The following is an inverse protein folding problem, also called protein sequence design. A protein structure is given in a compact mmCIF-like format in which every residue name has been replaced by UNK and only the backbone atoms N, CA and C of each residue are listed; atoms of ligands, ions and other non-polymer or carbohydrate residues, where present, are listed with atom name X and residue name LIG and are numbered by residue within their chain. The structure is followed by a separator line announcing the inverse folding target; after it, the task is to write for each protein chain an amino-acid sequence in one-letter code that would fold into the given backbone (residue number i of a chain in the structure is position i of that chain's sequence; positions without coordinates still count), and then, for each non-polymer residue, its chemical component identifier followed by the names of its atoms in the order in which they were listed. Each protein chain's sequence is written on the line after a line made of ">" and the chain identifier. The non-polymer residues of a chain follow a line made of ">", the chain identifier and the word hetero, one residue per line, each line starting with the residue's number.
data_IF_122098522666
#
_entry.id   IF_122098522666
#
_cell.length_a   1.000
_cell.length_b   1.000
_cell.length_c   1.000
_cell.angle_alpha   90.00
_cell.angle_beta   90.00
_cell.angle_gamma   90.00
#
_symmetry.space_group_name_H-M   'P 1'
#
loop_
_entity.id
_entity.type
_entity.pdbx_description
1 polymer ?
#
# COMPACT_ATOMS: atom_id res chain seq x y z
N UNK A 1 -18.70 -6.43 -61.80
CA UNK A 1 -17.35 -6.71 -60.88
C UNK A 1 -17.61 -7.73 -59.87
N UNK A 2 -17.04 -8.82 -59.77
CA UNK A 2 -17.47 -9.87 -58.97
C UNK A 2 -15.76 -9.36 -57.95
N UNK A 3 -16.18 -9.59 -56.76
CA UNK A 3 -14.84 -9.26 -55.61
C UNK A 3 -14.37 -10.82 -55.27
N UNK A 4 -13.37 -11.12 -56.28
CA UNK A 4 -12.70 -12.19 -55.45
C UNK A 4 -12.51 -12.37 -53.85
N UNK A 5 -13.08 -13.10 -52.85
CA UNK A 5 -12.21 -13.65 -52.00
C UNK A 5 -11.08 -14.67 -52.32
N UNK A 6 -10.03 -14.53 -52.11
CA UNK A 6 -9.13 -15.03 -52.09
C UNK A 6 -9.01 -15.66 -50.61
N UNK A 7 -9.43 -17.03 -50.81
CA UNK A 7 -8.67 -18.21 -49.80
C UNK A 7 -7.57 -18.24 -49.39
N UNK A 8 -7.12 -17.94 -47.58
CA UNK A 8 -5.65 -17.58 -47.90
C UNK A 8 -4.94 -19.02 -48.01
N UNK A 9 -3.68 -19.00 -48.40
CA UNK A 9 -3.05 -20.44 -48.68
C UNK A 9 -3.14 -21.14 -47.45
N UNK A 10 -2.73 -22.58 -47.94
CA UNK A 10 -2.71 -23.85 -47.02
C UNK A 10 -1.14 -23.17 -46.12
N UNK A 11 -0.38 -22.31 -46.06
CA UNK A 11 1.09 -22.42 -45.58
C UNK A 11 0.61 -21.29 -44.70
N UNK A 12 -0.16 -20.64 -44.91
CA UNK A 12 -0.29 -19.20 -43.94
C UNK A 12 -1.43 -20.06 -42.85
N UNK A 13 -2.41 -20.64 -43.49
CA UNK A 13 -3.49 -21.97 -42.18
C UNK A 13 -2.63 -22.52 -41.10
N UNK A 14 -1.52 -22.84 -41.98
CA UNK A 14 -0.14 -23.81 -40.75
C UNK A 14 0.44 -23.19 -39.91
N UNK A 15 1.19 -21.69 -40.68
CA UNK A 15 1.68 -20.86 -39.68
C UNK A 15 1.32 -20.25 -38.29
N UNK A 16 -0.89 -20.00 -38.92
CA UNK A 16 -0.85 -19.77 -37.60
C UNK A 16 -1.78 -20.32 -36.56
N UNK A 17 -1.47 -21.33 -36.90
CA UNK A 17 -2.21 -22.66 -36.70
C UNK A 17 -1.17 -23.18 -35.56
N UNK A 18 -0.14 -22.80 -35.71
CA UNK A 18 1.66 -23.05 -34.91
C UNK A 18 2.03 -22.25 -33.85
N UNK A 19 1.34 -20.61 -34.47
CA UNK A 19 1.64 -19.67 -33.33
C UNK A 19 0.40 -19.93 -32.87
N UNK A 20 -0.70 -20.24 -32.69
CA UNK A 20 -2.14 -20.25 -31.83
C UNK A 20 -1.57 -21.42 -31.05
N UNK A 21 -1.40 -22.68 -31.37
CA UNK A 21 -0.87 -23.12 -30.03
C UNK A 21 0.13 -22.89 -29.44
N UNK A 22 1.02 -22.67 -29.79
CA UNK A 22 2.16 -21.98 -29.11
C UNK A 22 1.76 -20.58 -28.09
N UNK A 23 0.70 -19.78 -28.43
CA UNK A 23 -0.04 -18.95 -27.55
C UNK A 23 -0.59 -19.56 -26.82
N UNK A 24 -1.65 -20.34 -26.89
CA UNK A 24 -2.25 -21.35 -25.53
C UNK A 24 -1.51 -22.15 -24.90
N UNK A 25 -0.23 -22.42 -25.65
CA UNK A 25 0.39 -23.28 -24.52
C UNK A 25 1.30 -22.31 -23.23
N UNK A 26 1.21 -20.85 -23.58
CA UNK A 26 1.98 -20.08 -23.04
C UNK A 26 0.94 -19.84 -21.69
N UNK A 27 0.30 -19.43 -22.29
CA UNK A 27 -1.74 -19.15 -21.27
C UNK A 27 -1.74 -20.24 -20.86
N UNK A 28 -1.13 -21.37 -20.99
CA UNK A 28 -1.92 -22.85 -20.01
C UNK A 28 -0.46 -22.52 -18.90
N UNK A 29 0.90 -22.46 -19.38
CA UNK A 29 1.95 -22.47 -18.65
C UNK A 29 1.75 -21.17 -17.55
N UNK A 30 0.98 -19.55 -17.95
CA UNK A 30 1.08 -18.82 -16.78
C UNK A 30 -0.32 -18.71 -16.19
N UNK A 31 -1.00 -19.57 -16.22
CA UNK A 31 -2.08 -20.04 -15.45
C UNK A 31 -1.85 -20.76 -14.51
N UNK A 32 -1.04 -21.30 -14.44
CA UNK A 32 0.09 -22.79 -13.99
C UNK A 32 0.70 -22.08 -12.71
N UNK A 33 1.70 -21.28 -13.46
CA UNK A 33 2.73 -20.29 -12.46
C UNK A 33 2.16 -19.13 -11.93
N UNK A 34 1.11 -18.80 -11.91
CA UNK A 34 0.07 -18.02 -11.38
C UNK A 34 -0.80 -18.75 -10.24
N UNK A 35 -0.48 -19.72 -10.31
CA UNK A 35 -1.34 -20.70 -9.18
C UNK A 35 -0.40 -20.98 -8.64
N UNK A 36 0.94 -20.94 -8.49
CA UNK A 36 2.00 -21.59 -7.55
C UNK A 36 2.29 -20.02 -7.23
N UNK A 37 2.44 -19.22 -7.55
CA UNK A 37 2.84 -17.75 -7.12
C UNK A 37 1.89 -17.11 -6.04
N UNK A 38 0.32 -17.52 -6.16
CA UNK A 38 -0.57 -17.32 -5.46
C UNK A 38 -0.27 -18.28 -4.15
N UNK A 39 0.28 -19.67 -3.88
CA UNK A 39 0.90 -20.51 -2.65
C UNK A 39 2.04 -19.82 -2.65
N UNK A 40 2.50 -19.24 -3.01
CA UNK A 40 3.65 -18.47 -2.51
C UNK A 40 3.15 -17.01 -1.79
N UNK A 41 2.09 -17.00 -1.40
CA UNK A 41 1.81 -15.56 -1.20
C UNK A 41 0.98 -14.73 -1.99
N UNK A 42 1.27 -14.36 -3.01
CA UNK A 42 1.12 -13.43 -4.12
C UNK A 42 -0.61 -13.38 -4.81
N UNK A 43 -1.00 -11.93 -4.34
CA UNK A 43 -2.32 -11.94 -4.93
C UNK A 43 -2.40 -10.89 -5.64
N UNK A 44 -3.37 -11.14 -6.63
CA UNK A 44 -4.21 -10.64 -7.87
C UNK A 44 -3.25 -8.83 -7.71
N UNK A 45 -3.73 -8.26 -6.72
CA UNK A 45 -3.32 -6.96 -6.59
C UNK A 45 -1.63 -6.44 -6.92
N UNK A 46 -1.13 -7.82 -6.35
CA UNK A 46 0.65 -7.68 -6.06
C UNK A 46 1.13 -8.01 -7.48
N UNK A 47 0.24 -9.10 -8.42
CA UNK A 47 0.79 -9.46 -9.47
C UNK A 47 0.60 -8.24 -10.66
N UNK A 48 -0.77 -7.92 -10.33
CA UNK A 48 -1.05 -6.38 -11.31
C UNK A 48 0.44 -5.11 -11.06
N UNK A 49 0.89 -5.17 -10.10
CA UNK A 49 1.76 -4.24 -9.90
C UNK A 49 2.81 -4.52 -10.55
N UNK A 50 3.53 -5.73 -10.70
CA UNK A 50 4.78 -6.33 -10.85
C UNK A 50 4.50 -6.78 -12.38
N UNK A 51 3.39 -7.04 -12.93
CA UNK A 51 3.51 -7.48 -14.37
C UNK A 51 2.75 -6.38 -15.08
N UNK A 52 1.89 -5.66 -14.65
CA UNK A 52 1.60 -4.71 -15.23
C UNK A 52 -0.19 -4.81 -15.43
N UNK A 53 -1.00 -4.05 -15.65
CA UNK A 53 -2.16 -4.22 -15.67
C UNK A 53 -2.95 -4.99 -16.65
N UNK A 54 -2.23 -5.25 -18.25
CA UNK A 54 -2.32 -6.30 -19.11
C UNK A 54 -2.86 -7.64 -18.47
N UNK A 55 -2.16 -8.13 -17.76
CA UNK A 55 -2.67 -9.72 -17.36
C UNK A 55 -3.63 -9.48 -16.27
N UNK A 56 -4.55 -9.33 -16.49
CA UNK A 56 -5.77 -9.26 -15.20
C UNK A 56 -6.71 -9.68 -15.71
N UNK A 57 -6.98 -9.83 -17.40
CA UNK A 57 -7.98 -11.38 -17.41
C UNK A 57 -7.36 -12.82 -17.64
N UNK A 58 -5.98 -12.92 -17.52
CA UNK A 58 -5.40 -14.32 -17.22
C UNK A 58 -5.41 -14.37 -15.90
N UNK A 59 -5.40 -13.00 -14.78
CA UNK A 59 -5.50 -13.47 -13.45
C UNK A 59 -6.86 -14.30 -13.13
N UNK A 60 -8.29 -13.02 -13.81
CA UNK A 60 -9.31 -13.67 -13.66
C UNK A 60 -9.35 -15.28 -13.96
N UNK A 61 -8.73 -15.59 -15.22
CA UNK A 61 -8.86 -17.53 -15.60
C UNK A 61 -8.37 -18.15 -14.60
N UNK A 62 -7.32 -17.93 -13.79
CA UNK A 62 -6.35 -18.58 -12.42
C UNK A 62 -6.99 -18.73 -11.82
N UNK A 63 -8.35 -17.59 -11.07
CA UNK A 63 -8.82 -17.74 -9.65
C UNK A 63 -9.70 -18.84 -9.38
N UNK A 64 -10.27 -19.51 -10.59
CA UNK A 64 -10.54 -20.67 -9.61
C UNK A 64 -9.82 -21.79 -9.05
N UNK A 65 -8.50 -22.07 -10.00
CA UNK A 65 -7.66 -22.62 -9.68
C UNK A 65 -7.24 -22.30 -8.20
N UNK A 66 -7.01 -21.22 -8.23
CA UNK A 66 -6.59 -20.68 -7.19
C UNK A 66 -7.06 -21.10 -5.54
N UNK A 67 -7.96 -20.43 -5.92
CA UNK A 67 -9.12 -20.41 -4.92
C UNK A 67 -9.65 -22.25 -4.46
N UNK A 68 -9.29 -23.36 -5.79
CA UNK A 68 -9.41 -24.20 -4.87
C UNK A 68 -8.11 -24.97 -4.86
N UNK A 69 -6.78 -24.36 -4.46
CA UNK A 69 -5.69 -24.92 -4.05
C UNK A 69 -5.70 -24.97 -2.60
N UNK A 70 -5.41 -26.23 -2.10
CA UNK A 70 -5.91 -26.60 -0.54
C UNK A 70 -3.91 -25.75 -0.02
N UNK A 71 -3.22 -25.70 -1.12
CA UNK A 71 -1.94 -25.14 -0.51
C UNK A 71 -1.95 -23.59 -0.31
N UNK A 72 -2.87 -22.71 -1.11
CA UNK A 72 -3.32 -21.17 -0.42
C UNK A 72 -3.70 -20.97 0.70
N UNK A 73 -3.05 -20.49 1.28
CA UNK A 73 -3.48 -19.64 2.57
C UNK A 73 -4.89 -19.19 2.38
N UNK A 74 -5.79 -19.18 3.71
CA UNK A 74 -6.67 -18.76 3.52
C UNK A 74 -6.98 -17.17 3.59
N UNK A 75 -6.55 -15.94 3.60
CA UNK A 75 -5.89 -14.79 3.38
C UNK A 75 -6.03 -14.53 2.22
N UNK A 76 -4.98 -15.50 1.69
CA UNK A 76 -4.39 -15.18 0.15
C UNK A 76 -5.78 -15.20 -0.70
N UNK A 77 -6.68 -16.62 -0.52
CA UNK A 77 -7.83 -17.00 -0.95
C UNK A 77 -8.62 -16.04 -1.07
N UNK A 78 -9.03 -15.24 0.08
CA UNK A 78 -10.05 -13.94 0.27
C UNK A 78 -9.71 -13.37 -0.73
N UNK A 79 -8.49 -12.63 -0.39
CA UNK A 79 -8.02 -11.78 -1.56
C UNK A 79 -8.19 -11.62 -3.29
N UNK A 80 -7.85 -13.21 -3.45
CA UNK A 80 -7.95 -13.57 -5.02
C UNK A 80 -9.22 -13.42 -5.03
N UNK A 81 -10.46 -13.56 -4.22
CA UNK A 81 -11.85 -14.12 -4.47
C UNK A 81 -12.43 -12.27 -4.32
N UNK A 82 -11.56 -11.33 -3.88
CA UNK A 82 -12.12 -10.12 -3.75
C UNK A 82 -11.96 -9.20 -5.22
N UNK A 83 -10.60 -9.62 -5.27
CA UNK A 83 -9.23 -8.59 -6.03
C UNK A 83 -9.37 -8.94 -7.54
N UNK A 84 -10.09 -10.04 -7.89
CA UNK A 84 -10.70 -10.63 -8.89
C UNK A 84 -12.07 -10.57 -9.67
N UNK A 85 -11.83 -9.58 -10.68
CA UNK A 85 -13.30 -9.28 -11.50
C UNK A 85 -12.78 -9.79 -12.89
N UNK A 86 -14.31 -10.10 -13.48
CA UNK A 86 -14.54 -10.33 -15.16
C UNK A 86 -14.08 -9.55 -15.92
N UNK A 87 -13.09 -9.36 -16.76
CA UNK A 87 -12.30 -8.34 -17.69
C UNK A 87 -12.07 -8.67 -19.01
N UNK A 88 -12.25 -8.34 -20.20
CA UNK A 88 -12.52 -8.60 -21.27
C UNK A 88 -10.99 -8.85 -21.75
N UNK A 89 -11.03 -9.95 -23.00
CA UNK A 89 -9.84 -10.50 -23.02
C UNK A 89 -8.97 -9.02 -23.97
N UNK A 90 -7.77 -8.83 -23.68
CA UNK A 90 -7.00 -8.13 -24.39
C UNK A 90 -6.43 -8.85 -25.21
N UNK A 91 -5.77 -8.61 -26.62
CA UNK A 91 -4.56 -9.10 -27.56
C UNK A 91 -3.50 -9.34 -26.56
N UNK A 92 -2.87 -9.78 -26.60
CA UNK A 92 -1.69 -9.79 -26.26
C UNK A 92 -0.21 -10.11 -27.39
N UNK A 93 0.90 -9.87 -26.95
CA UNK A 93 2.15 -9.85 -27.77
C UNK A 93 2.24 -11.61 -27.08
N UNK A 94 3.54 -12.06 -27.85
CA UNK A 94 4.06 -13.91 -27.41
C UNK A 94 5.57 -13.10 -26.43
N UNK A 95 5.87 -12.22 -26.86
CA UNK A 95 7.00 -11.32 -26.04
C UNK A 95 6.43 -11.02 -24.68
N UNK A 96 4.60 -10.21 -24.66
CA UNK A 96 4.18 -9.96 -23.13
C UNK A 96 4.15 -11.13 -22.56
N UNK A 97 3.76 -12.57 -23.36
CA UNK A 97 3.53 -13.59 -22.53
C UNK A 97 4.64 -14.20 -21.69
N UNK A 98 5.91 -14.62 -22.89
CA UNK A 98 7.14 -15.00 -22.38
C UNK A 98 7.93 -13.83 -21.08
N UNK A 99 7.59 -12.83 -20.99
CA UNK A 99 8.10 -11.74 -20.18
C UNK A 99 7.33 -11.99 -18.68
N UNK A 100 6.06 -12.23 -18.92
CA UNK A 100 5.01 -12.71 -17.32
C UNK A 100 4.95 -13.94 -17.08
N UNK A 101 5.15 -14.73 -18.08
CA UNK A 101 5.94 -16.38 -17.26
C UNK A 101 7.68 -16.42 -16.82
N UNK A 102 8.28 -15.45 -17.36
CA UNK A 102 9.52 -15.69 -16.80
C UNK A 102 9.79 -14.71 -15.57
N UNK A 103 8.59 -13.65 -15.05
CA UNK A 103 8.45 -12.88 -14.12
C UNK A 103 7.74 -13.78 -12.72
N UNK A 104 7.30 -14.63 -13.66
CA UNK A 104 5.85 -15.50 -12.86
C UNK A 104 7.43 -16.42 -12.26
N UNK A 105 7.59 -16.69 -12.53
CA UNK A 105 8.53 -18.20 -12.28
C UNK A 105 9.43 -17.55 -11.49
N UNK A 106 10.12 -16.49 -11.15
CA UNK A 106 11.37 -15.93 -10.66
C UNK A 106 10.88 -15.61 -8.95
N UNK A 107 9.32 -15.03 -8.62
CA UNK A 107 8.64 -14.42 -7.94
C UNK A 107 8.86 -15.61 -6.09
N UNK A 108 9.80 -14.59 -5.25
CA UNK A 108 9.47 -15.21 -3.81
C UNK A 108 8.71 -15.92 -3.16
N UNK A 109 9.08 -16.61 -2.11
CA UNK A 109 7.70 -16.30 -0.99
C UNK A 109 7.71 -15.23 -0.35
N UNK A 110 6.26 -14.95 0.07
CA UNK A 110 6.24 -13.40 0.93
C UNK A 110 5.36 -14.22 2.13
N UNK A 111 5.87 -14.15 2.86
CA UNK A 111 6.31 -14.56 4.38
C UNK A 111 5.29 -13.97 5.33
N UNK A 112 4.26 -12.58 4.58
CA UNK A 112 3.29 -12.30 5.42
C UNK A 112 2.09 -12.84 4.94
N UNK A 113 2.30 -13.95 4.17
CA UNK A 113 0.35 -14.82 3.38
C UNK A 113 -0.21 -14.83 4.53
N UNK A 114 0.06 -15.54 6.06
CA UNK A 114 -0.48 -15.67 6.82
C UNK A 114 -1.56 -14.83 7.46
N UNK A 115 -0.95 -13.84 8.12
CA UNK A 115 -1.73 -12.94 8.37
C UNK A 115 -2.03 -11.36 7.87
N UNK A 116 -2.27 -11.78 6.25
CA UNK A 116 -2.48 -10.86 4.90
C UNK A 116 -3.75 -10.18 5.03
N UNK A 117 -4.09 -9.02 4.89
CA UNK A 117 -5.63 -8.23 4.68
C UNK A 117 -5.10 -7.33 3.87
N UNK A 118 -6.62 -6.99 2.78
CA UNK A 118 -6.13 -5.62 2.13
C UNK A 118 -6.97 -4.58 2.50
N UNK A 119 -7.21 -3.13 1.96
CA UNK A 119 -7.54 -2.14 2.61
C UNK A 119 -9.18 -1.96 2.62
N UNK A 120 -9.58 -2.80 1.86
CA UNK A 120 -11.17 -2.77 1.47
C UNK A 120 -11.65 -3.76 2.59
N UNK A 121 -11.21 -4.78 3.01
CA UNK A 121 -11.37 -5.55 4.16
C UNK A 121 -11.30 -4.25 5.37
N UNK A 122 -10.27 -3.53 5.49
CA UNK A 122 -9.97 -2.73 6.98
C UNK A 122 -11.59 -1.82 6.33
N UNK A 123 -11.50 -1.31 5.49
CA UNK A 123 -12.32 -0.26 4.61
C UNK A 123 -14.13 -0.49 5.01
N UNK A 124 -14.68 -1.71 4.99
CA UNK A 124 -15.54 -2.78 5.11
C UNK A 124 -15.95 -3.22 6.98
N UNK A 125 -15.00 -3.67 7.67
CA UNK A 125 -14.52 -3.43 9.21
C UNK A 125 -14.92 -2.16 10.03
N UNK A 126 -15.00 -1.17 9.12
CA UNK A 126 -15.54 0.15 9.77
C UNK A 126 -17.00 0.73 9.33
N UNK A 127 -17.69 0.04 8.24
CA UNK A 127 -18.42 0.51 7.48
C UNK A 127 -19.95 -0.56 7.50
N UNK A 128 -19.53 -1.75 8.08
CA UNK A 128 -20.17 -3.01 8.46
C UNK A 128 -19.50 -3.31 10.18
N UNK A 129 -20.27 -2.41 10.65
CA UNK A 129 -20.25 -2.57 12.18
C UNK A 129 -20.41 -3.65 13.10
N UNK A 130 -21.69 -4.65 12.85
CA UNK A 130 -22.62 -6.04 13.04
C UNK A 130 -21.78 -6.67 12.72
N UNK A 131 -20.94 -7.15 11.61
CA UNK A 131 -20.21 -8.31 11.10
C UNK A 131 -19.15 -8.76 12.61
N UNK A 132 -18.58 -10.34 12.31
CA UNK A 132 -18.23 -10.80 13.60
C UNK A 132 -16.89 -10.22 14.00
N UNK A 133 -16.36 -9.76 13.78
CA UNK A 133 -15.11 -8.80 13.77
C UNK A 133 -15.07 -6.97 13.86
N UNK A 134 -16.57 -6.59 14.22
CA UNK A 134 -17.02 -5.56 14.50
C UNK A 134 -15.98 -4.37 15.47
N UNK A 135 -16.02 -3.11 14.75
CA UNK A 135 -15.64 -2.31 16.04
C UNK A 135 -16.62 -1.42 16.89
N UNK A 136 -15.97 -1.82 18.62
CA UNK A 136 -16.58 -1.62 19.71
C UNK A 136 -17.16 -0.21 19.21
N UNK A 137 -18.63 0.25 19.76
CA UNK A 137 -19.43 1.54 19.77
C UNK A 137 -18.86 2.68 19.96
N UNK A 138 -17.62 2.94 21.26
CA UNK A 138 -16.88 4.05 21.25
C UNK A 138 -15.92 4.47 19.78
N UNK A 139 -15.22 3.73 19.08
CA UNK A 139 -14.25 3.52 17.94
C UNK A 139 -15.21 3.53 16.83
N UNK A 140 -16.41 3.13 16.60
CA UNK A 140 -17.41 3.41 15.59
C UNK A 140 -17.86 4.97 15.36
N UNK A 141 -18.19 6.09 16.88
CA UNK A 141 -18.45 7.34 16.94
C UNK A 141 -17.12 8.18 16.33
N UNK A 142 -15.88 7.99 16.95
CA UNK A 142 -14.81 8.08 16.38
C UNK A 142 -14.14 8.12 15.08
N UNK A 143 -14.64 7.17 14.84
CA UNK A 143 -14.53 7.14 13.40
C UNK A 143 -14.81 7.60 12.33
N UNK A 144 -16.33 7.57 12.62
CA UNK A 144 -17.43 9.13 11.87
C UNK A 144 -16.91 10.04 12.10
N UNK A 145 -16.71 10.94 13.21
CA UNK A 145 -16.23 12.10 13.19
C UNK A 145 -15.20 12.42 13.01
N UNK A 146 -14.25 11.67 12.58
CA UNK A 146 -12.79 12.30 12.30
C UNK A 146 -13.11 12.00 10.45
N UNK A 147 -13.49 10.79 10.23
CA UNK A 147 -14.19 11.12 8.86
C UNK A 147 -15.04 11.96 8.53
N UNK A 148 -15.83 12.84 9.08
CA UNK A 148 -16.54 13.96 9.06
C UNK A 148 -15.84 15.26 8.44
N UNK A 149 -14.92 15.35 10.14
CA UNK A 149 -14.09 16.59 9.78
C UNK A 149 -12.95 16.37 8.67
N UNK A 150 -12.30 15.18 8.16
CA UNK A 150 -11.87 15.43 6.84
C UNK A 150 -12.27 15.20 5.72
N UNK A 151 -14.02 14.93 5.85
CA UNK A 151 -14.70 15.06 4.75
C UNK A 151 -15.03 16.97 5.01
N UNK A 152 -14.79 17.40 5.70
CA UNK A 152 -14.78 18.80 5.50
C UNK A 152 -14.52 19.67 5.18
N UNK A 153 -12.76 19.35 5.70
CA UNK A 153 -11.77 19.55 5.27
C UNK A 153 -11.42 19.64 3.34
N UNK A 154 -12.07 18.85 2.99
CA UNK A 154 -11.84 18.95 1.46
C UNK A 154 -13.10 19.60 1.01
N UNK A 155 -14.53 19.47 1.33
CA UNK A 155 -14.80 20.64 1.04
C UNK A 155 -15.12 22.14 1.00
N UNK A 156 -14.44 22.77 1.95
CA UNK A 156 -13.68 23.90 1.90
C UNK A 156 -12.72 24.29 0.99
N UNK A 157 -12.63 25.94 0.91
CA UNK A 157 -12.25 26.67 -0.22
C UNK A 157 -11.33 27.11 0.05
N UNK A 158 -11.30 27.47 1.42
CA UNK A 158 -10.20 27.94 2.54
C UNK A 158 -8.93 27.24 3.24
N UNK A 159 -7.90 27.55 2.92
CA UNK A 159 -7.10 27.01 3.08
C UNK A 159 -6.58 26.70 4.82
N UNK A 160 -6.97 27.75 5.75
CA UNK A 160 -6.34 27.78 7.07
C UNK A 160 -7.55 26.96 7.69
N UNK A 161 -8.76 27.25 7.12
CA UNK A 161 -9.97 26.08 7.72
C UNK A 161 -9.96 24.44 7.66
N UNK A 162 -9.17 24.45 6.33
CA UNK A 162 -8.85 22.84 6.02
C UNK A 162 -7.93 22.75 6.85
N UNK A 163 -7.10 23.29 7.07
CA UNK A 163 -5.53 22.52 8.01
C UNK A 163 -6.11 22.68 9.42
N UNK A 164 -6.59 23.45 10.15
CA UNK A 164 -7.43 23.75 11.34
C UNK A 164 -8.35 22.35 11.12
N UNK A 165 -9.20 21.66 10.64
CA UNK A 165 -10.56 20.17 10.80
C UNK A 165 -8.97 19.58 10.33
N UNK A 166 -8.05 19.36 10.04
CA UNK A 166 -7.37 18.25 9.64
C UNK A 166 -6.85 18.27 11.13
N UNK A 167 -5.84 19.11 11.63
CA UNK A 167 -5.00 18.98 12.74
C UNK A 167 -5.96 18.58 13.57
N UNK A 168 -7.59 18.95 13.66
CA UNK A 168 -8.57 18.20 14.90
C UNK A 168 -8.79 16.91 14.43
N UNK A 169 -8.77 16.95 13.36
CA UNK A 169 -9.27 15.51 13.04
C UNK A 169 -7.70 14.37 13.31
N UNK A 170 -6.35 14.85 12.99
CA UNK A 170 -5.39 14.27 13.67
C UNK A 170 -5.47 13.93 15.26
N UNK A 171 -5.81 14.98 15.69
CA UNK A 171 -5.84 15.36 17.55
C UNK A 171 -6.80 14.12 18.04
N UNK A 172 -8.30 14.12 17.33
CA UNK A 172 -9.16 13.37 17.99
C UNK A 172 -8.63 11.97 17.44
N UNK A 173 -7.72 11.44 16.33
CA UNK A 173 -7.39 10.21 16.05
C UNK A 173 -7.06 9.64 16.74
N UNK A 174 -5.39 10.51 17.73
CA UNK A 174 -4.63 10.39 18.29
C UNK A 174 -5.04 9.72 20.00
N UNK A 175 -5.93 10.77 20.25
CA UNK A 175 -6.81 10.84 21.22
C UNK A 175 -7.72 9.29 21.45
N UNK A 176 -8.32 9.13 20.45
CA UNK A 176 -8.93 7.93 20.04
C UNK A 176 -8.02 6.28 20.70
N UNK A 177 -6.82 6.46 19.74
CA UNK A 177 -5.71 5.36 19.47
C UNK A 177 -5.46 5.35 21.35
N UNK A 178 -5.25 6.51 22.03
CA UNK A 178 -5.05 6.68 23.31
C UNK A 178 -6.39 6.08 24.46
N UNK A 179 -7.44 6.34 24.01
CA UNK A 179 -8.47 5.67 24.51
C UNK A 179 -8.52 4.46 24.60
N UNK A 180 -8.54 3.73 22.97
CA UNK A 180 -8.29 2.20 23.03
C UNK A 180 -7.25 1.52 23.56
N UNK A 181 -6.71 1.96 23.49
CA UNK A 181 -5.08 1.53 24.22
C UNK A 181 -5.57 1.60 25.71
N UNK A 182 -6.53 2.35 26.48
CA UNK A 182 -7.27 2.22 28.23
C UNK A 182 -7.95 1.07 28.07
N UNK A 183 -8.78 0.41 27.12
CA UNK A 183 -9.71 -0.32 27.32
C UNK A 183 -9.14 -2.38 27.92
N UNK A 184 -9.49 -2.40 28.56
CA UNK A 184 -9.18 -3.44 29.27
C UNK A 184 -9.00 -4.95 28.86
N UNK A 185 -7.82 -6.12 28.77
CA UNK A 185 -7.95 -6.80 28.06
C UNK A 185 -8.29 -8.07 28.84
N UNK A 186 -9.92 -7.66 28.96
CA UNK A 186 -10.68 -8.74 29.37
C UNK A 186 -11.86 -9.77 29.09
N UNK A 187 -12.32 -9.46 27.46
CA UNK A 187 -12.83 -9.78 27.37
C UNK A 187 -12.59 -10.99 26.42
N UNK A 188 -13.17 -12.40 26.32
CA UNK A 188 -12.58 -13.43 25.52
C UNK A 188 -12.44 -13.15 23.77
N UNK A 189 -12.27 -12.03 23.46
CA UNK A 189 -12.01 -11.71 21.38
C UNK A 189 -10.69 -10.85 22.12
N UNK A 190 -10.09 -10.58 22.88
CA UNK A 190 -8.67 -9.39 22.70
C UNK A 190 -7.42 -10.06 23.16
N UNK A 191 -7.09 -10.98 22.08
CA UNK A 191 -6.01 -11.20 21.51
C UNK A 191 -5.41 -10.16 20.50
N UNK A 192 -5.30 -8.92 20.59
CA UNK A 192 -5.13 -8.25 19.70
C UNK A 192 -4.59 -8.67 18.06
N UNK A 193 -4.97 -9.13 17.19
CA UNK A 193 -4.81 -10.20 16.17
C UNK A 193 -3.87 -8.63 15.18
N UNK A 194 -2.52 -9.29 14.93
CA UNK A 194 -1.57 -8.27 14.01
C UNK A 194 -1.82 -8.67 12.39
N UNK A 195 -2.12 -7.83 11.70
CA UNK A 195 -2.16 -8.11 10.25
C UNK A 195 -1.08 -7.61 9.73
N UNK A 196 -1.40 -7.95 8.82
CA UNK A 196 -0.04 -7.21 7.24
C UNK A 196 -0.88 -6.81 5.77
N UNK A 197 -0.95 -5.64 5.48
CA UNK A 197 -0.89 -4.91 4.55
C UNK A 197 0.33 -4.86 3.72
N UNK A 198 -0.09 -5.32 2.49
CA UNK A 198 0.87 -4.67 1.35
C UNK A 198 0.70 -3.29 0.74
N UNK A 199 1.64 -2.45 0.86
CA UNK A 199 1.45 -0.69 0.10
C UNK A 199 2.28 -1.24 -1.07
N UNK A 200 1.85 -0.91 -2.28
CA UNK A 200 2.66 -0.82 -3.58
C UNK A 200 3.46 0.46 -3.93
N UNK A 201 4.51 0.63 -4.15
CA UNK A 201 5.17 1.82 -4.42
C UNK A 201 5.93 1.80 -5.96
N UNK A 202 5.76 2.81 -6.54
CA UNK A 202 6.44 2.81 -8.32
C UNK A 202 8.26 3.04 -8.33
N UNK A 203 8.56 2.66 -9.55
CA UNK A 203 10.31 2.89 -9.85
C UNK A 203 9.73 4.32 -9.76
N UNK A 204 11.23 4.99 -9.55
CA UNK A 204 12.30 5.11 -9.51
C UNK A 204 12.92 5.18 -8.34
N UNK A 205 11.44 5.49 -7.47
CA UNK A 205 12.10 5.98 -5.57
C UNK A 205 11.52 4.92 -4.87
N UNK A 206 11.57 3.74 -4.80
CA UNK A 206 11.28 2.91 -4.14
C UNK A 206 11.83 2.89 -2.65
N UNK A 207 12.58 3.00 -2.55
CA UNK A 207 13.45 2.83 -1.73
C UNK A 207 13.12 4.30 -0.90
N UNK A 208 12.79 5.38 -1.35
CA UNK A 208 12.50 6.97 -0.43
C UNK A 208 11.25 6.40 -0.27
N UNK A 209 10.06 6.05 -1.31
CA UNK A 209 8.61 6.01 -0.70
C UNK A 209 8.91 4.90 0.50
N UNK A 210 9.42 4.05 0.69
CA UNK A 210 9.31 3.02 1.56
C UNK A 210 9.95 3.65 2.69
N UNK A 211 11.22 4.62 2.77
CA UNK A 211 11.56 5.32 3.90
C UNK A 211 10.27 6.38 4.58
N UNK A 212 9.54 6.67 3.85
CA UNK A 212 8.40 7.80 4.44
C UNK A 212 7.09 6.81 4.86
N UNK A 213 7.65 5.89 4.27
CA UNK A 213 6.35 4.39 4.89
C UNK A 213 7.03 4.42 6.14
N UNK A 214 7.48 3.88 6.31
CA UNK A 214 8.68 3.58 7.89
C UNK A 214 8.76 4.41 8.51
N UNK A 215 9.21 5.52 8.51
CA UNK A 215 8.66 6.84 9.08
C UNK A 215 7.21 7.08 9.49
N UNK A 216 6.46 6.93 9.24
CA UNK A 216 4.64 6.92 9.66
C UNK A 216 4.44 5.59 10.26
N UNK A 217 4.73 4.53 9.68
CA UNK A 217 4.21 3.22 10.72
C UNK A 217 5.23 3.30 11.95
N UNK A 218 6.41 3.84 12.33
CA UNK A 218 6.92 3.64 13.24
C UNK A 218 6.54 5.27 14.04
N UNK A 219 5.88 5.99 14.08
CA UNK A 219 4.58 6.70 14.59
C UNK A 219 3.17 6.32 15.09
N UNK A 220 2.72 5.18 14.39
CA UNK A 220 1.42 4.66 14.35
C UNK A 220 1.49 3.21 14.88
N UNK A 221 2.72 2.99 16.01
CA UNK A 221 2.82 1.70 16.64
C UNK A 221 2.82 0.44 15.53
N UNK A 222 3.26 0.87 14.20
CA UNK A 222 3.37 -0.29 13.40
C UNK A 222 4.64 -0.46 12.83
N UNK A 223 4.96 -1.57 12.33
CA UNK A 223 6.55 -1.91 11.64
C UNK A 223 6.25 -1.91 10.51
N UNK A 224 6.98 -1.29 9.35
CA UNK A 224 6.76 -1.75 8.00
C UNK A 224 8.48 -2.33 7.42
N UNK A 225 8.18 -3.20 6.42
CA UNK A 225 9.25 -4.08 5.98
C UNK A 225 9.28 -3.72 4.42
N UNK A 226 10.20 -3.84 3.47
CA UNK A 226 10.24 -3.81 1.97
C UNK A 226 10.52 -5.31 1.65
N UNK A 227 9.29 -5.96 1.25
CA UNK A 227 8.99 -7.49 0.27
C UNK A 227 10.12 -7.86 -0.48
N UNK A 228 10.22 -7.06 -1.56
CA UNK A 228 11.14 -7.24 -2.87
C UNK A 228 11.64 -5.66 -3.45
N UNK A 229 12.40 -6.24 -4.49
CA UNK A 229 13.01 -5.11 -5.54
C UNK A 229 11.71 -4.69 -6.22
N UNK A 230 10.25 -5.40 -6.33
CA UNK A 230 9.17 -4.76 -7.33
C UNK A 230 8.47 -3.81 -6.23
N UNK A 231 8.90 -3.37 -5.28
CA UNK A 231 8.39 -2.40 -4.79
C UNK A 231 7.21 -2.52 -3.99
N UNK A 232 7.29 -3.80 -3.58
CA UNK A 232 6.05 -4.08 -2.52
C UNK A 232 6.72 -3.95 -1.15
N UNK A 233 6.26 -3.09 -0.25
CA UNK A 233 6.16 -3.39 1.37
C UNK A 233 5.09 -3.94 2.18
N UNK A 234 5.21 -4.44 3.39
CA UNK A 234 4.31 -4.92 4.30
C UNK A 234 4.01 -4.09 5.34
N UNK A 235 3.01 -3.98 5.91
CA UNK A 235 2.94 -2.91 6.87
C UNK A 235 2.37 -3.76 8.01
N UNK A 236 2.77 -4.04 9.50
CA UNK A 236 2.64 -5.26 10.26
C UNK A 236 1.96 -3.89 11.76
N UNK A 237 0.86 -4.16 12.19
CA UNK A 237 0.05 -3.47 13.13
C UNK A 237 -0.95 -4.22 13.84
N UNK A 238 -1.84 -3.90 14.62
CA UNK A 238 -3.25 -3.67 14.71
C UNK A 238 -4.22 -2.79 13.64
N UNK A 239 -5.23 -3.78 13.46
CA UNK A 239 -6.23 -3.20 12.47
C UNK A 239 -6.19 -2.09 11.84
N UNK A 240 -6.52 -0.74 13.04
CA UNK A 240 -6.71 0.80 13.17
C UNK A 240 -5.70 1.05 12.92
N UNK A 241 -4.40 1.29 13.51
CA UNK A 241 -3.12 1.88 13.00
C UNK A 241 -2.45 1.36 11.81
N UNK A 242 -2.72 -0.18 11.45
CA UNK A 242 -2.24 -0.19 9.78
C UNK A 242 -3.01 0.71 8.71
N UNK A 243 -4.23 0.43 8.69
CA UNK A 243 -4.82 1.29 7.94
C UNK A 243 -4.71 2.90 8.17
N UNK A 244 -4.72 3.17 9.33
CA UNK A 244 -3.56 5.11 9.57
C UNK A 244 -2.55 5.10 8.85
N UNK A 245 -2.14 4.34 8.41
CA UNK A 245 -0.71 4.30 8.46
C UNK A 245 -0.43 4.19 6.62
N UNK A 246 -1.41 3.70 6.34
CA UNK A 246 -1.42 3.41 4.74
C UNK A 246 -2.46 4.65 4.01
N UNK A 247 -3.25 5.14 4.62
CA UNK A 247 -4.24 6.03 4.37
C UNK A 247 -3.62 7.03 4.54
N UNK A 248 -2.37 7.71 5.49
CA UNK A 248 -1.83 8.57 5.46
C UNK A 248 -0.53 8.67 4.78
N UNK A 249 0.16 7.83 4.32
CA UNK A 249 0.97 7.14 3.56
C UNK A 249 0.84 7.64 1.69
N UNK A 250 -0.35 7.44 1.37
CA UNK A 250 -1.23 7.41 0.58
C UNK A 250 -1.17 8.98 0.24
N UNK A 251 -1.19 9.65 0.96
CA UNK A 251 -1.59 11.19 0.57
C UNK A 251 -0.78 11.57 0.78
N UNK A 252 0.36 11.38 1.74
CA UNK A 252 1.65 12.07 1.74
C UNK A 252 2.66 11.61 0.65
N UNK A 253 2.68 10.80 -0.11
CA UNK A 253 3.30 10.19 -1.15
C UNK A 253 3.36 10.93 -2.19
N UNK A 254 1.54 11.08 -2.52
CA UNK A 254 1.26 11.76 -3.34
C UNK A 254 1.45 13.49 -3.73
N UNK A 255 1.70 14.12 -2.08
CA UNK A 255 1.81 15.60 -1.89
C UNK A 255 3.16 15.90 -1.96
N UNK A 256 4.09 14.68 -1.61
CA UNK A 256 5.71 14.93 -1.85
C UNK A 256 5.58 14.97 -3.65
N UNK A 257 5.42 14.05 -4.20
CA UNK A 257 5.47 14.05 -5.62
C UNK A 257 5.24 15.23 -6.13
N UNK A 258 4.42 16.10 -5.78
CA UNK A 258 3.36 17.24 -6.16
C UNK A 258 4.57 18.19 -5.78
N UNK A 259 5.01 18.50 -4.70
CA UNK A 259 6.01 19.39 -4.31
C UNK A 259 7.73 19.31 -4.52
N UNK A 260 7.89 18.12 -4.90
CA UNK A 260 8.94 17.71 -5.62
C UNK A 260 9.13 18.31 -6.80
N UNK A 261 8.00 18.35 -7.76
CA UNK A 261 7.83 18.94 -9.00
C UNK A 261 7.83 20.38 -8.98
N UNK A 262 6.89 20.76 -8.05
CA UNK A 262 6.74 22.78 -8.53
C UNK A 262 7.39 23.49 -7.61
N UNK A 263 8.59 22.91 -6.89
CA UNK A 263 9.84 23.58 -6.35
C UNK A 263 10.64 24.36 -7.22
N UNK A 264 10.68 25.65 -6.37
CA UNK A 264 12.25 26.29 -7.47
C UNK A 264 13.26 25.80 -7.42
N UNK A 265 13.85 24.95 -6.70
CA UNK A 265 14.99 24.13 -6.54
C UNK A 265 14.86 23.09 -7.43
N UNK A 266 13.72 22.49 -8.04
CA UNK A 266 13.72 21.34 -8.70
C UNK A 266 14.15 22.42 -10.52
N UNK A 267 13.33 23.76 -10.65
CA UNK A 267 13.76 23.50 -12.02
C UNK A 267 14.97 24.21 -11.71
N UNK A 268 16.04 24.81 -10.79
CA UNK A 268 17.32 24.82 -10.51
C UNK A 268 17.96 23.58 -10.83
N UNK A 269 17.87 22.14 -10.11
CA UNK A 269 18.16 21.54 -10.69
C UNK A 269 18.17 20.88 -12.37
N UNK A 270 17.32 20.91 -12.26
CA UNK A 270 16.92 20.55 -13.86
C UNK A 270 18.18 21.28 -14.97
N UNK A 271 18.57 22.31 -14.74
CA UNK A 271 18.98 23.43 -15.39
C UNK A 271 20.47 23.04 -15.45
N UNK A 272 21.16 22.48 -14.06
CA UNK A 272 22.60 22.11 -13.74
C UNK A 272 22.82 20.73 -13.82
N UNK A 273 21.66 20.26 -14.43
CA UNK A 273 22.01 18.58 -14.19
C UNK A 273 21.83 17.92 -13.31
N UNK A 274 21.45 18.01 -11.83
CA UNK A 274 21.55 17.78 -10.77
C UNK A 274 20.05 17.00 -10.60
N UNK A 275 19.09 16.74 -11.32
CA UNK A 275 17.66 15.96 -10.68
C UNK A 275 17.67 15.43 -9.98
N UNK A 276 18.46 14.23 -10.32
CA UNK A 276 18.56 12.84 -9.39
C UNK A 276 19.37 13.13 -7.97
N UNK A 277 20.27 14.30 -7.77
CA UNK A 277 20.93 14.67 -6.77
C UNK A 277 19.79 15.17 -5.83
N UNK A 278 19.03 16.12 -6.55
CA UNK A 278 17.87 16.94 -5.89
C UNK A 278 17.04 15.75 -5.47
N UNK A 279 16.70 15.17 -6.10
CA UNK A 279 15.62 14.53 -5.71
C UNK A 279 15.69 13.54 -4.85
N UNK A 280 16.65 13.01 -4.49
CA UNK A 280 17.37 12.19 -3.44
C UNK A 280 17.29 12.80 -1.58
N UNK A 281 18.04 13.58 -2.30
CA UNK A 281 17.98 15.36 -1.11
C UNK A 281 16.83 15.20 -0.80
N UNK A 282 15.74 15.73 -1.40
CA UNK A 282 14.19 16.07 -1.13
C UNK A 282 13.64 15.17 -0.62
N UNK A 283 13.57 13.95 -1.26
CA UNK A 283 12.96 12.32 -0.20
C UNK A 283 12.65 12.29 0.61
N UNK A 284 14.33 12.33 1.31
CA UNK A 284 15.17 12.01 2.29
C UNK A 284 14.71 13.08 3.63
N UNK A 285 14.64 14.07 2.78
CA UNK A 285 14.30 15.28 3.93
C UNK A 285 12.92 15.24 4.71
N UNK A 286 12.49 15.34 3.70
CA UNK A 286 10.68 15.01 3.67
C UNK A 286 10.17 14.25 4.47
N UNK A 287 11.08 12.75 4.22
CA UNK A 287 10.46 11.62 4.85
C UNK A 287 10.63 11.65 6.29
N UNK A 288 11.88 12.03 6.65
CA UNK A 288 12.53 12.70 8.19
C UNK A 288 11.85 13.32 8.34
N UNK A 289 11.69 14.86 8.19
CA UNK A 289 10.37 15.81 8.78
C UNK A 289 9.23 15.32 8.83
N UNK A 290 8.88 14.37 7.91
CA UNK A 290 7.52 13.61 8.60
C UNK A 290 7.22 13.20 9.14
N UNK A 291 8.09 12.58 9.97
CA UNK A 291 8.10 11.20 11.30
C UNK A 291 8.62 12.32 12.31
N UNK A 292 9.51 13.38 11.82
CA UNK A 292 9.62 14.42 13.34
C UNK A 292 8.09 15.12 13.70
N UNK A 293 7.41 15.54 12.57
CA UNK A 293 6.27 15.91 12.88
C UNK A 293 5.47 15.34 13.52
N UNK A 294 4.98 13.86 13.14
CA UNK A 294 4.15 13.13 13.97
C UNK A 294 4.65 12.57 15.46
N UNK A 295 5.91 12.55 15.35
CA UNK A 295 6.30 12.01 17.31
C UNK A 295 6.09 13.37 17.74
N UNK A 296 6.45 14.70 16.86
CA UNK A 296 5.90 15.52 17.94
C UNK A 296 4.13 15.64 18.11
N UNK A 297 3.45 15.55 17.08
CA UNK A 297 2.23 15.37 17.42
C UNK A 297 1.56 14.12 17.90
N UNK A 298 2.46 13.42 18.08
CA UNK A 298 2.18 12.25 19.35
C UNK A 298 2.30 12.39 21.02
N UNK A 299 3.49 13.22 21.16
CA UNK A 299 4.07 13.88 22.56
C UNK A 299 2.98 14.65 22.75
N UNK A 300 3.02 16.22 22.21
CA UNK A 300 1.43 17.01 22.47
C UNK A 300 0.20 16.33 22.69
N UNK A 301 -0.22 15.16 22.19
CA UNK A 301 -1.35 14.33 22.41
C UNK A 301 -1.22 13.69 23.78
N UNK A 302 -0.16 13.57 24.20
CA UNK A 302 0.32 12.85 25.17
C UNK A 302 -0.12 13.80 26.70
N UNK A 303 0.94 14.85 26.41
CA UNK A 303 0.77 16.14 27.29
C UNK A 303 -0.38 16.60 27.76
N UNK A 304 -1.17 16.78 26.90
CA UNK A 304 -2.79 17.24 27.00
C UNK A 304 -3.72 16.27 28.30
N UNK A 305 -3.07 15.26 28.85
CA UNK A 305 -4.01 14.31 29.65
C UNK A 305 -3.18 13.78 30.71
N UNK A 306 -3.90 13.37 31.99
CA UNK A 306 -3.86 12.77 33.60
C UNK A 306 -3.41 11.32 32.87
N UNK A 307 -4.51 10.65 32.13
CA UNK A 307 -4.54 9.32 31.55
C UNK A 307 -3.73 8.88 31.11
N UNK A 308 -2.82 9.76 29.92
CA UNK A 308 -1.41 9.66 29.18
C UNK A 308 -0.49 8.96 29.51
N UNK A 309 -0.39 8.84 31.04
CA UNK A 309 0.48 8.05 31.84
C UNK A 309 0.22 6.36 31.72
N UNK A 310 -0.98 6.28 31.78
CA UNK A 310 -1.80 4.99 31.26
C UNK A 310 -1.88 4.34 30.00
N UNK A 311 -1.56 5.39 28.61
CA UNK A 311 -2.09 4.53 27.79
C UNK A 311 -0.71 4.75 26.92
N UNK A 312 0.67 5.46 26.91
CA UNK A 312 1.70 5.22 26.75
C UNK A 312 2.38 3.76 26.57
N UNK A 313 2.49 3.27 27.81
CA UNK A 313 3.01 2.02 27.84
C UNK A 313 2.10 1.12 26.74
N UNK A 314 0.96 1.03 27.07
CA UNK A 314 -0.30 0.34 25.65
C UNK A 314 0.26 0.20 24.42
N UNK A 315 0.47 1.55 23.75
CA UNK A 315 1.17 1.87 22.70
C UNK A 315 2.84 1.87 22.38
N UNK A 316 3.35 1.56 23.28
CA UNK A 316 5.56 1.25 23.46
C UNK A 316 4.66 -0.53 23.61
N UNK A 317 4.08 -1.37 23.77
CA UNK A 317 3.57 -2.64 23.93
C UNK A 317 2.56 -2.93 22.79
N UNK A 318 2.20 -2.69 21.70
CA UNK A 318 1.39 -2.57 20.53
C UNK A 318 2.75 -2.69 19.49
N UNK A 319 3.69 -1.45 19.66
CA UNK A 319 4.77 -1.61 18.62
C UNK A 319 5.80 -2.46 19.26
N UNK A 320 6.01 -2.63 20.46
CA UNK A 320 7.21 -4.12 20.90
C UNK A 320 6.39 -5.71 19.72
N UNK A 321 5.30 -5.83 20.36
CA UNK A 321 3.99 -6.98 19.39
C UNK A 321 4.50 -6.89 18.07
N UNK A 322 4.12 -5.41 17.13
CA UNK A 322 4.09 -5.10 15.93
C UNK A 322 6.21 -5.96 15.36
N UNK A 323 7.00 -5.07 16.34
CA UNK A 323 8.27 -5.26 16.23
C UNK A 323 8.83 -6.74 15.98
N UNK A 324 8.35 -7.65 17.16
CA UNK A 324 8.28 -9.00 17.60
C UNK A 324 7.95 -9.75 16.55
N UNK A 325 6.65 -9.82 16.05
CA UNK A 325 6.12 -10.32 14.85
C UNK A 325 7.17 -9.96 13.79
N UNK A 326 7.45 -8.79 13.21
CA UNK A 326 7.94 -8.37 12.07
C UNK A 326 9.14 -9.34 12.28
N UNK A 327 10.26 -9.75 13.26
CA UNK A 327 11.32 -10.15 13.82
C UNK A 327 10.93 -11.91 13.10
N UNK A 328 9.81 -12.24 13.70
CA UNK A 328 9.34 -13.79 13.30
C UNK A 328 9.23 -13.91 12.17
N UNK A 329 7.89 -12.87 11.28
CA UNK A 329 8.10 -13.33 9.83
C UNK A 329 9.34 -13.05 9.19
N UNK A 330 10.27 -12.23 9.70
CA UNK A 330 11.21 -11.72 8.85
C UNK A 330 12.66 -12.20 9.57
N UNK A 331 13.30 -12.93 9.53
CA UNK A 331 14.75 -13.09 10.90
C UNK A 331 15.78 -13.07 9.79
N UNK A 332 16.13 -12.55 8.31
CA UNK A 332 16.90 -11.85 7.46
C UNK A 332 16.97 -10.41 7.43
N UNK A 333 16.61 -9.61 8.14
CA UNK A 333 16.29 -8.01 7.66
C UNK A 333 17.19 -7.38 7.38
N UNK A 334 17.74 -6.69 6.99
CA UNK A 334 18.91 -5.87 6.41
C UNK A 334 18.03 -3.96 6.60
N UNK A 335 18.90 -3.17 6.89
CA UNK A 335 19.12 -1.81 7.11
C UNK A 335 19.14 -1.28 6.01
N UNK A 336 18.15 -0.07 5.30
CA UNK A 336 18.47 0.80 4.14
C UNK A 336 19.29 2.16 4.75
N UNK A 337 20.25 2.25 4.40
CA UNK A 337 21.16 3.32 4.31
C UNK A 337 20.71 4.69 3.55
N UNK A 338 20.83 5.49 3.77
CA UNK A 338 20.12 6.89 2.78
C UNK A 338 21.56 7.57 3.24
N UNK A 339 21.69 8.69 2.07
CA UNK A 339 22.67 9.74 2.35
C UNK A 339 22.78 10.53 1.00
N UNK A 340 22.49 11.87 1.64
CA UNK A 340 22.75 12.32 0.26
C UNK A 340 23.18 13.60 0.52
N UNK A 341 23.74 15.04 -0.34
CA UNK A 341 24.97 16.08 0.06
C UNK A 341 24.31 17.06 -0.91
N UNK A 342 23.03 17.26 -1.41
CA UNK A 342 22.21 18.18 -1.82
C UNK A 342 21.45 18.99 -0.85
N UNK A 343 21.98 20.38 -0.13
CA UNK A 343 21.38 21.00 0.62
C UNK A 343 20.03 21.33 0.49
N UNK A 344 20.06 21.98 -1.58
CA UNK A 344 19.29 22.60 -1.56
C UNK A 344 17.21 21.61 -1.82
N UNK A 345 17.97 20.37 -2.21
CA UNK A 345 16.89 19.93 -2.01
C UNK A 345 16.82 19.42 -0.86
N UNK A 346 17.44 19.49 0.57
CA UNK A 346 17.33 18.79 2.04
C UNK A 346 16.35 19.96 2.10
N UNK A 347 16.76 20.93 2.01
CA UNK A 347 15.89 21.84 2.49
C UNK A 347 14.74 22.10 1.90
N UNK A 348 14.38 21.96 0.51
CA UNK A 348 13.25 22.01 -0.33
C UNK A 348 11.95 21.18 0.29
N UNK A 349 12.36 20.06 0.37
CA UNK A 349 12.08 18.88 1.02
C UNK A 349 11.32 19.19 2.74
N UNK A 350 12.14 19.81 3.36
CA UNK A 350 11.68 19.88 4.78
C UNK A 350 10.75 20.49 4.76
N UNK A 351 10.72 21.55 3.96
CA UNK A 351 9.77 23.28 4.09
C UNK A 351 8.37 22.65 3.35
N UNK A 352 8.42 21.19 2.10
CA UNK A 352 7.57 20.74 1.70
C UNK A 352 6.45 20.08 2.77
N UNK A 353 7.34 18.92 3.54
CA UNK A 353 7.21 18.10 4.53
C UNK A 353 6.60 19.46 5.45
N UNK A 354 6.51 20.56 6.07
CA UNK A 354 5.95 21.08 6.86
C UNK A 354 4.78 22.05 6.35
N UNK A 355 4.81 21.97 5.07
CA UNK A 355 3.34 22.11 3.52
C UNK A 355 2.14 21.16 4.10
N UNK A 356 2.45 19.84 4.27
CA UNK A 356 1.85 18.98 3.90
C UNK A 356 1.26 18.61 5.17
N UNK A 357 -0.24 18.37 4.35
CA UNK A 357 -1.50 18.02 5.33
C UNK A 357 -1.46 16.52 5.25
N UNK A 358 -1.15 16.49 6.70
CA UNK A 358 -1.47 15.08 7.42
C UNK A 358 -2.92 14.29 7.39
N UNK A 359 -3.43 14.33 6.34
CA UNK A 359 -4.91 13.81 6.03
C UNK A 359 -4.53 12.24 5.30
N UNK A 360 -5.11 11.39 6.31
CA UNK A 360 -5.21 9.82 5.22
C UNK A 360 -6.25 10.02 4.24
N UNK A 361 -6.18 10.00 2.91
CA UNK A 361 -7.00 9.96 2.48
C UNK A 361 -8.13 8.97 1.68
N UNK A 362 -9.09 9.09 1.72
CA UNK A 362 -10.04 7.72 1.73
C UNK A 362 -10.63 7.47 0.12
N UNK A 363 -10.21 8.71 -0.86
CA UNK A 363 -10.26 8.31 -1.85
C UNK A 363 -9.41 8.47 -2.77
N UNK A 364 -8.92 7.21 -3.24
CA UNK A 364 -7.93 6.68 -3.75
C UNK A 364 -7.88 5.56 -4.07
N UNK A 365 -8.38 4.54 -4.03
CA UNK A 365 -8.55 3.13 -4.73
C UNK A 365 -9.42 2.53 -5.58
N UNK A 366 -10.08 3.63 -6.11
CA UNK A 366 -11.43 3.69 -7.51
C UNK A 366 -11.23 4.17 -8.67
N UNK A 367 -10.04 4.83 -9.35
CA UNK A 367 -10.34 5.78 -10.47
C UNK A 367 -8.85 5.73 -10.58
N UNK A 368 -8.48 4.56 -11.38
CA UNK A 368 -7.77 4.27 -13.17
C UNK A 368 -8.06 3.14 -13.33
N UNK A 369 -9.25 2.90 -14.41
CA UNK A 369 -9.30 2.45 -15.61
C UNK A 369 -10.64 3.02 -16.23
N UNK A 370 -10.37 3.94 -17.16
CA UNK A 370 -11.06 4.23 -18.67
C UNK A 370 -9.70 3.62 -19.36
#
# INVERSE_FOLDING_TARGET
>A
MTTHHLSPAPADLHLHRVRRDHEQALVDQILAATATAACRGWTPDDLRHVLGNGVAHLLFLAHHRVTAAAATTESVRRAWRRQCHAVDPLPWAVTELENWLTTLRELPLLADEEILTDLHQLHEREEDPDGPDGLDGQQRRAAHRIAGLLRKAESTTFDAEAETLVAKAQQLRQRHRIDTALTPPGSPATSVELLALRVRMSAPWIRHQFLLLAQIAGANSCTAVLLSAHGIATVIGEAGDVRHTVDLFASLNRQCAHFMRISAGAHEASRTGQTTAYRRAFLLAYASRIGALLREAGADAAEDREDSDRALPVLAERSAAAEERTRQLFPALRGISFSSRHARGHRDGRVAAGRSHLRGDRAGLDRRSA
#
